data_IF_895188351526
#
_entry.id   IF_895188351526
#
_cell.length_a   1.000
_cell.length_b   1.000
_cell.length_c   1.000
_cell.angle_alpha   90.00
_cell.angle_beta   90.00
_cell.angle_gamma   90.00
#
_symmetry.space_group_name_H-M   'P 1'
#
loop_
_entity.id
_entity.type
_entity.pdbx_description
1 polymer ?
#
# COMPACT_ATOMS: atom_id res chain seq x y z
N UNK A 1 17.86 11.68 -16.33
CA UNK A 1 17.92 11.54 -14.73
C UNK A 1 16.93 10.34 -13.97
N UNK A 2 17.36 9.66 -13.05
CA UNK A 2 16.59 8.38 -12.64
C UNK A 2 15.86 9.24 -11.86
N UNK A 3 14.32 8.84 -11.96
CA UNK A 3 13.29 9.44 -10.60
C UNK A 3 13.80 9.01 -9.65
N UNK A 4 14.17 10.55 -8.98
CA UNK A 4 14.39 10.38 -7.50
C UNK A 4 13.18 9.57 -6.28
N UNK A 5 13.87 8.30 -5.90
CA UNK A 5 12.90 7.32 -5.17
C UNK A 5 11.59 8.16 -4.37
N UNK A 6 10.75 8.66 -3.89
CA UNK A 6 10.01 9.38 -3.35
C UNK A 6 8.95 8.32 -2.27
N UNK A 7 8.87 7.98 -0.97
CA UNK A 7 8.15 7.67 0.21
C UNK A 7 8.54 7.82 1.38
N UNK A 8 7.94 6.74 2.72
CA UNK A 8 7.98 6.68 3.82
C UNK A 8 7.79 5.36 4.65
N UNK A 9 8.83 5.11 5.29
CA UNK A 9 9.03 4.02 5.85
C UNK A 9 8.96 3.80 7.37
N UNK A 10 8.32 3.09 7.80
CA UNK A 10 8.20 2.97 9.78
C UNK A 10 9.36 1.67 9.68
N UNK A 11 10.35 1.70 10.79
CA UNK A 11 11.15 0.57 11.02
C UNK A 11 10.97 0.14 12.59
N UNK A 12 10.44 -0.75 12.68
CA UNK A 12 10.17 -1.44 14.32
C UNK A 12 11.02 -2.50 15.34
N UNK A 13 11.59 -2.43 15.94
CA UNK A 13 12.09 -3.66 16.41
C UNK A 13 12.62 -2.82 17.99
N UNK A 14 12.43 -3.97 19.17
CA UNK A 14 12.33 -3.52 20.53
C UNK A 14 14.08 -3.64 20.63
N UNK A 15 15.02 -3.98 20.12
CA UNK A 15 16.22 -3.58 20.10
C UNK A 15 17.06 -2.27 19.05
N UNK A 16 17.01 -1.39 19.70
CA UNK A 16 17.48 -0.28 19.37
C UNK A 16 18.87 -0.57 18.51
N UNK A 17 19.98 -1.28 18.96
CA UNK A 17 20.71 -1.63 18.25
C UNK A 17 20.72 -1.82 16.36
N UNK A 18 19.69 -2.63 16.17
CA UNK A 18 18.83 -3.38 15.20
C UNK A 18 18.17 -2.11 14.48
N UNK A 19 17.23 -1.15 14.84
CA UNK A 19 16.68 -0.14 14.17
C UNK A 19 17.59 0.67 13.82
N UNK A 20 18.64 0.87 14.61
CA UNK A 20 20.03 2.02 14.55
C UNK A 20 20.93 1.07 12.92
N UNK A 21 21.03 -0.03 12.66
CA UNK A 21 21.50 -0.73 11.63
C UNK A 21 20.54 -0.78 10.56
N UNK A 22 19.44 -1.29 10.73
CA UNK A 22 18.65 -0.62 9.63
C UNK A 22 18.43 0.45 8.60
N UNK A 23 18.53 1.46 10.00
CA UNK A 23 18.51 2.75 9.37
C UNK A 23 20.02 2.94 8.80
N UNK A 24 20.90 2.88 8.88
CA UNK A 24 22.20 3.14 8.49
C UNK A 24 22.47 2.61 6.83
N UNK A 25 21.64 1.43 7.08
CA UNK A 25 21.97 0.43 5.82
C UNK A 25 20.81 0.91 4.64
N UNK A 26 19.66 1.39 4.84
CA UNK A 26 18.57 1.82 4.06
C UNK A 26 18.74 3.51 3.85
N UNK A 27 19.40 4.08 4.51
CA UNK A 27 19.36 5.67 4.45
C UNK A 27 20.08 6.59 3.59
N UNK A 28 21.47 5.98 2.98
CA UNK A 28 22.43 6.20 2.17
C UNK A 28 21.95 5.65 0.49
N UNK A 29 21.43 4.48 0.35
CA UNK A 29 21.17 3.72 -0.85
C UNK A 29 19.75 4.32 -1.36
N UNK A 30 18.96 5.03 -0.40
CA UNK A 30 17.47 5.73 -1.04
C UNK A 30 17.51 6.59 -0.80
N UNK A 31 18.92 7.20 -0.17
CA UNK A 31 19.09 8.72 -0.42
C UNK A 31 18.02 9.74 0.28
N UNK A 32 17.65 10.76 -0.04
CA UNK A 32 16.83 11.94 0.67
C UNK A 32 15.43 12.01 0.24
N UNK A 33 14.79 11.14 -0.46
CA UNK A 33 13.66 11.61 -1.26
C UNK A 33 12.79 10.63 -0.18
N UNK A 34 13.19 9.77 0.71
CA UNK A 34 13.13 8.38 1.40
C UNK A 34 12.80 8.98 3.05
N UNK A 35 11.86 9.48 3.54
CA UNK A 35 11.53 9.80 4.81
C UNK A 35 11.63 8.34 5.65
N UNK A 36 12.39 7.89 6.75
CA UNK A 36 12.79 6.71 7.37
C UNK A 36 12.33 7.16 8.96
N UNK A 37 10.94 6.65 9.56
CA UNK A 37 10.76 6.94 10.79
C UNK A 37 11.53 5.69 11.48
N UNK A 38 11.73 5.64 12.85
CA UNK A 38 12.24 4.69 14.00
C UNK A 38 11.44 4.50 14.82
N UNK A 39 11.06 3.15 15.30
CA UNK A 39 10.52 3.21 16.65
C UNK A 39 10.97 1.92 17.43
N UNK A 40 11.14 1.72 18.89
CA UNK A 40 11.27 0.83 19.82
C UNK A 40 10.59 -0.16 19.90
N UNK A 41 9.49 0.20 20.02
CA UNK A 41 8.05 -1.07 20.47
C UNK A 41 6.61 -0.55 19.61
N UNK A 42 6.01 -1.98 19.71
CA UNK A 42 4.56 -1.37 18.81
C UNK A 42 3.56 -0.64 19.18
N UNK A 43 3.83 -0.07 20.19
CA UNK A 43 2.97 0.98 21.01
C UNK A 43 3.19 2.30 20.16
N UNK A 44 4.44 2.49 19.85
CA UNK A 44 5.09 3.79 19.77
C UNK A 44 4.93 3.99 18.05
N UNK A 45 5.45 2.71 17.24
CA UNK A 45 4.83 2.35 15.79
C UNK A 45 3.28 2.74 16.00
N UNK A 46 2.20 2.29 16.30
CA UNK A 46 0.99 2.48 16.41
C UNK A 46 0.51 3.79 16.32
N UNK A 47 1.34 4.34 17.76
CA UNK A 47 1.06 6.32 17.47
C UNK A 47 1.64 6.86 16.22
N UNK A 48 2.40 6.41 15.91
CA UNK A 48 3.12 6.85 14.34
C UNK A 48 2.37 6.87 12.95
N UNK A 49 1.64 5.61 12.93
CA UNK A 49 0.63 5.00 11.88
C UNK A 49 -0.99 5.96 11.91
N UNK A 50 -0.89 6.22 13.69
CA UNK A 50 -2.46 7.11 13.28
C UNK A 50 -1.74 8.72 12.90
N UNK A 51 -0.46 9.11 13.16
CA UNK A 51 0.25 10.65 13.26
C UNK A 51 0.36 10.49 11.83
N UNK A 52 0.88 9.95 10.85
CA UNK A 52 1.12 10.01 9.57
C UNK A 52 1.23 8.79 8.78
N UNK A 53 1.01 9.08 7.23
CA UNK A 53 1.02 8.01 6.58
C UNK A 53 2.69 7.43 5.96
N UNK A 54 2.75 5.99 6.17
CA UNK A 54 3.43 5.37 5.69
C UNK A 54 3.61 4.50 4.20
N UNK A 55 4.42 4.46 3.48
CA UNK A 55 4.50 3.45 2.40
C UNK A 55 4.54 1.72 2.58
N UNK A 56 5.40 2.03 3.18
CA UNK A 56 6.32 0.53 4.24
C UNK A 56 6.31 0.63 5.50
N UNK A 57 5.91 -0.53 6.41
CA UNK A 57 6.08 -0.75 7.41
C UNK A 57 7.00 -2.03 7.53
N UNK A 58 8.22 -2.06 8.74
CA UNK A 58 8.65 -3.10 8.50
C UNK A 58 9.10 -3.58 10.03
N UNK A 59 8.66 -4.83 10.54
CA UNK A 59 8.42 -4.84 11.94
C UNK A 59 9.34 -6.22 12.40
N UNK A 60 9.96 -6.19 13.56
CA UNK A 60 10.45 -7.48 14.04
C UNK A 60 9.06 -8.13 14.48
N UNK A 61 9.05 -9.36 14.60
CA UNK A 61 8.17 -10.39 14.63
C UNK A 61 7.58 -10.21 16.19
N UNK A 62 8.92 -10.38 17.24
CA UNK A 62 8.90 -11.03 18.34
C UNK A 62 9.38 -9.52 19.57
N UNK A 63 8.29 -8.29 20.12
CA UNK A 63 8.50 -7.71 20.36
C UNK A 63 7.66 -7.86 21.78
N UNK A 64 8.24 -7.57 23.08
CA UNK A 64 7.44 -7.25 24.19
C UNK A 64 6.16 -6.38 23.90
N UNK A 65 5.06 -6.99 24.77
CA UNK A 65 3.51 -6.23 24.80
C UNK A 65 3.07 -6.26 24.32
N UNK A 66 3.43 -6.20 22.53
CA UNK A 66 2.77 -5.80 21.15
C UNK A 66 3.75 -7.10 20.25
N UNK A 67 3.27 -7.71 19.58
CA UNK A 67 4.13 -8.27 18.93
C UNK A 67 4.05 -7.65 17.19
N UNK A 68 4.87 -8.11 16.27
CA UNK A 68 5.08 -7.19 15.16
C UNK A 68 3.53 -8.06 14.47
N UNK A 69 3.44 -9.09 14.63
CA UNK A 69 2.09 -9.97 14.22
C UNK A 69 1.02 -9.05 14.23
N UNK A 70 0.70 -8.78 15.47
CA UNK A 70 -0.46 -8.05 16.39
C UNK A 70 -0.26 -6.47 15.66
N UNK A 71 0.57 -5.69 15.61
CA UNK A 71 1.08 -4.47 15.02
C UNK A 71 0.83 -4.50 13.53
N UNK A 72 1.20 -5.13 12.41
CA UNK A 72 0.57 -5.51 11.44
C UNK A 72 -0.69 -5.81 11.02
N UNK A 73 -1.44 -6.40 11.47
CA UNK A 73 -2.53 -6.40 11.84
C UNK A 73 -3.32 -5.41 12.24
N UNK A 74 -3.22 -4.33 13.46
CA UNK A 74 -3.67 -3.27 12.90
C UNK A 74 -3.24 -2.10 11.52
N UNK A 75 -1.62 -2.04 11.73
CA UNK A 75 -1.82 -1.60 10.31
C UNK A 75 -2.18 -1.89 9.58
N UNK A 76 -2.95 -2.49 8.80
CA UNK A 76 -3.17 -3.19 7.50
C UNK A 76 -5.27 -2.34 7.70
N UNK A 77 -5.79 -2.28 9.23
CA UNK A 77 -6.90 -1.42 9.36
C UNK A 77 -6.22 0.06 9.55
N UNK A 78 -5.75 0.34 9.70
CA UNK A 78 -5.22 1.80 9.63
C UNK A 78 -5.11 2.28 7.95
N UNK A 79 -4.00 1.81 7.35
CA UNK A 79 -3.23 2.17 6.55
C UNK A 79 -3.20 0.77 5.57
N UNK A 80 -4.45 0.65 4.98
CA UNK A 80 -4.76 -0.76 4.23
C UNK A 80 -3.53 -0.59 3.13
N UNK A 81 -3.51 0.92 2.46
CA UNK A 81 -2.19 0.88 1.23
C UNK A 81 -0.49 0.36 1.87
N UNK A 82 -0.32 0.74 3.05
CA UNK A 82 1.16 0.43 3.40
C UNK A 82 1.76 -1.33 3.62
N UNK A 83 2.39 -1.24 2.86
CA UNK A 83 3.20 -2.43 2.65
C UNK A 83 3.56 -3.00 3.78
N UNK A 84 3.50 -4.39 4.05
CA UNK A 84 3.94 -4.64 5.80
C UNK A 84 4.64 -6.03 5.11
N UNK A 85 5.82 -5.72 5.86
CA UNK A 85 6.91 -6.18 6.18
C UNK A 85 7.39 -6.86 7.50
N UNK A 86 8.04 -8.47 7.69
CA UNK A 86 7.98 -8.35 8.84
C UNK A 86 9.95 -8.34 8.39
N UNK A 87 10.64 -8.82 9.93
CA UNK A 87 12.39 -8.96 9.91
C UNK A 87 12.26 -9.95 11.13
N UNK A 88 12.74 -11.26 10.70
CA UNK A 88 12.74 -12.16 11.91
C UNK A 88 14.24 -13.07 12.11
N UNK A 89 14.34 -13.76 12.98
CA UNK A 89 15.63 -14.13 12.96
C UNK A 89 15.06 -15.88 12.53
N UNK A 90 16.18 -16.47 12.27
CA UNK A 90 16.35 -17.89 11.54
C UNK A 90 15.59 -18.87 12.32
N UNK A 91 14.98 -18.85 13.93
CA UNK A 91 14.53 -19.45 14.64
C UNK A 91 12.66 -19.45 14.55
N UNK A 92 12.47 -17.85 13.72
CA UNK A 92 11.25 -17.80 13.56
C UNK A 92 10.58 -18.48 11.91
N UNK A 93 11.15 -18.92 11.10
CA UNK A 93 11.04 -18.72 9.64
C UNK A 93 9.93 -19.71 9.19
N UNK A 94 9.44 -20.49 10.05
CA UNK A 94 7.95 -20.81 9.93
C UNK A 94 6.86 -20.38 9.79
N UNK A 95 7.32 -19.28 11.55
CA UNK A 95 5.65 -18.40 11.81
C UNK A 95 5.87 -17.66 11.00
N UNK A 96 6.87 -16.74 10.31
CA UNK A 96 7.20 -16.07 9.53
C UNK A 96 6.40 -16.06 7.91
N UNK A 97 6.65 -17.20 7.61
CA UNK A 97 6.12 -17.71 6.36
C UNK A 97 4.75 -17.99 6.15
N UNK A 98 4.04 -18.63 7.30
CA UNK A 98 2.93 -18.78 7.54
C UNK A 98 2.03 -17.69 7.51
N UNK A 99 2.39 -16.63 8.03
CA UNK A 99 2.37 -15.17 8.70
C UNK A 99 2.18 -14.09 6.81
N UNK A 100 3.08 -14.50 5.76
CA UNK A 100 2.71 -13.94 4.91
C UNK A 100 1.48 -14.50 4.11
N UNK A 101 1.22 -15.88 4.33
CA UNK A 101 0.37 -16.56 3.64
C UNK A 101 -1.24 -15.96 3.96
N UNK A 102 -1.41 -16.33 5.50
CA UNK A 102 -2.38 -15.53 6.27
C UNK A 102 -2.70 -14.13 6.57
N UNK A 103 -1.89 -13.27 6.70
CA UNK A 103 -2.13 -11.56 6.85
C UNK A 103 -1.59 -10.70 5.80
N UNK A 104 -1.50 -11.37 4.52
CA UNK A 104 -1.18 -10.46 3.67
C UNK A 104 -0.19 -9.83 3.47
N UNK A 105 0.91 -10.15 4.02
CA UNK A 105 2.35 -9.68 4.15
C UNK A 105 2.88 -9.61 3.03
N UNK A 106 3.43 -8.87 2.74
CA UNK A 106 4.30 -8.28 1.04
C UNK A 106 5.59 -9.53 0.96
N UNK A 107 6.29 -9.15 2.46
CA UNK A 107 7.64 -10.00 2.38
C UNK A 107 7.65 -10.42 3.47
N UNK A 108 8.43 -11.24 3.95
CA UNK A 108 9.49 -11.20 5.39
C UNK A 108 10.73 -11.18 5.00
N UNK A 109 11.88 -10.54 5.72
CA UNK A 109 13.34 -10.32 5.75
C UNK A 109 14.20 -11.50 7.11
N UNK A 110 15.00 -11.66 6.71
CA UNK A 110 15.74 -12.52 7.95
C UNK A 110 17.38 -11.54 8.33
N UNK A 111 17.08 -11.87 9.69
CA UNK A 111 18.25 -11.51 10.48
C UNK A 111 19.24 -12.61 10.66
N UNK A 112 20.86 -12.27 10.14
CA UNK A 112 21.30 -11.27 9.39
C UNK A 112 21.08 -10.88 8.35
N UNK A 113 21.02 -9.68 7.88
CA UNK A 113 20.25 -9.45 6.26
C UNK A 113 21.50 -8.71 5.43
N UNK A 114 21.60 -9.06 4.15
CA UNK A 114 22.19 -8.36 3.21
C UNK A 114 21.94 -6.96 2.82
N UNK A 115 22.60 -5.60 2.81
CA UNK A 115 22.39 -4.37 3.05
C UNK A 115 21.53 -4.77 1.11
N UNK A 116 22.08 -4.82 0.25
CA UNK A 116 21.79 -4.87 -0.77
C UNK A 116 20.28 -5.56 -1.41
N UNK A 117 20.25 -6.18 -0.60
CA UNK A 117 18.66 -7.06 -0.54
C UNK A 117 17.84 -6.86 0.14
N UNK A 118 18.42 -6.05 1.32
CA UNK A 118 17.33 -5.20 2.01
C UNK A 118 16.67 -4.04 1.18
N UNK A 119 17.79 -3.56 0.33
CA UNK A 119 17.14 -2.08 -0.05
C UNK A 119 16.58 -2.52 -1.46
N UNK A 120 17.19 -3.35 -2.32
CA UNK A 120 16.02 -3.90 -3.49
C UNK A 120 14.80 -4.00 -2.37
N UNK A 121 14.60 -4.92 -1.59
CA UNK A 121 13.35 -4.94 -1.25
C UNK A 121 12.26 -3.97 -0.98
N UNK A 122 13.00 -3.22 0.03
CA UNK A 122 12.29 -1.74 0.53
C UNK A 122 12.23 -1.35 -0.81
N UNK A 123 12.63 -0.83 -1.93
CA UNK A 123 12.82 -0.18 -3.13
C UNK A 123 11.22 -0.63 -3.73
N UNK A 124 11.26 -1.94 -3.60
CA UNK A 124 10.29 -2.54 -4.37
C UNK A 124 8.43 -2.55 -3.51
N UNK A 125 9.08 -2.27 -2.47
CA UNK A 125 7.66 -2.61 -1.92
C UNK A 125 7.24 -1.24 -1.63
N UNK A 126 8.12 0.38 -1.46
CA UNK A 126 7.78 1.44 -1.85
C UNK A 126 6.75 1.82 -3.26
N UNK A 127 7.42 0.72 -4.51
CA UNK A 127 6.70 0.98 -5.60
C UNK A 127 5.81 0.25 -5.67
N UNK A 128 5.42 -0.48 -4.97
CA UNK A 128 4.27 -1.26 -5.17
C UNK A 128 3.12 -0.82 -3.89
N UNK A 129 3.61 -0.28 -3.03
CA UNK A 129 2.56 0.83 -2.11
C UNK A 129 2.16 2.16 -3.07
N UNK A 130 2.80 2.71 -3.83
CA UNK A 130 2.52 3.91 -4.83
C UNK A 130 1.60 3.47 -6.30
N UNK A 131 1.93 2.45 -6.59
CA UNK A 131 1.15 2.03 -7.32
C UNK A 131 -0.67 1.36 -6.62
N UNK A 132 -0.67 0.59 -5.75
CA UNK A 132 -1.26 0.21 -5.19
C UNK A 132 -2.66 1.58 -5.21
N UNK A 133 -1.89 2.74 -4.09
CA UNK A 133 -2.42 4.25 -3.98
C UNK A 133 -2.85 4.27 -4.79
N UNK A 134 -2.43 4.58 -6.33
CA UNK A 134 -3.05 5.16 -7.81
C UNK A 134 -3.96 4.80 -7.67
N UNK A 135 -4.08 3.29 -7.82
CA UNK A 135 -5.21 2.27 -8.25
C UNK A 135 -6.34 2.85 -7.69
N UNK A 136 -6.39 2.69 -5.82
CA UNK A 136 -7.40 3.11 -5.17
C UNK A 136 -7.78 4.52 -5.36
N UNK A 137 -6.78 5.60 -5.55
CA UNK A 137 -7.52 6.63 -5.84
C UNK A 137 -8.11 7.28 -7.29
N UNK A 138 -7.57 6.43 -8.47
CA UNK A 138 -8.32 6.10 -9.39
C UNK A 138 -10.35 5.60 -9.48
N UNK A 139 -9.79 4.28 -8.42
CA UNK A 139 -11.80 3.70 -8.06
C UNK A 139 -12.10 4.55 -7.64
N UNK A 140 -11.57 5.42 -6.80
CA UNK A 140 -12.46 6.54 -5.62
C UNK A 140 -12.88 7.44 -6.80
N UNK A 141 -11.85 8.23 -7.69
CA UNK A 141 -12.40 9.28 -8.16
C UNK A 141 -13.07 8.99 -9.65
N UNK A 142 -13.34 7.32 -9.87
CA UNK A 142 -14.33 6.56 -10.74
C UNK A 142 -15.73 6.74 -10.48
N UNK A 143 -15.73 5.82 -8.98
CA UNK A 143 -17.08 5.92 -8.01
C UNK A 143 -17.91 7.43 -8.35
N UNK A 144 -17.05 8.38 -7.35
CA UNK A 144 -17.19 9.40 -7.55
C UNK A 144 -17.76 10.42 -8.26
N UNK A 145 -17.04 9.99 -9.57
CA UNK A 145 -17.57 10.45 -11.16
C UNK A 145 -19.10 9.80 -11.50
N UNK A 146 -18.86 8.64 -10.93
CA UNK A 146 -20.56 8.02 -11.12
C UNK A 146 -21.83 8.36 -10.26
N UNK A 147 -21.53 8.79 -8.83
CA UNK A 147 -22.06 9.70 -8.00
C UNK A 147 -22.63 10.67 -8.56
N UNK A 148 -22.09 11.35 -9.68
CA UNK A 148 -22.34 12.57 -9.79
C UNK A 148 -23.45 12.65 -11.32
N UNK A 149 -23.56 11.86 -11.78
CA UNK A 149 -24.46 11.46 -12.81
C UNK A 149 -25.41 11.30 -12.53
N UNK A 150 -26.53 12.08 -13.47
CA UNK A 150 -27.67 12.14 -12.93
C UNK A 150 -28.68 10.74 -13.31
N UNK A 151 -29.48 10.21 -12.64
CA UNK A 151 -30.29 8.76 -13.03
C UNK A 151 -30.51 8.53 -14.33
N UNK A 152 -30.71 9.81 -15.19
CA UNK A 152 -30.72 9.45 -16.43
C UNK A 152 -29.50 8.81 -17.24
N UNK A 153 -28.53 9.72 -16.80
CA UNK A 153 -27.22 9.27 -17.53
C UNK A 153 -26.42 8.26 -17.06
N UNK A 154 -27.02 7.43 -15.79
CA UNK A 154 -26.52 6.30 -15.55
C UNK A 154 -27.17 5.17 -16.06
N UNK A 155 -28.84 5.75 -16.25
CA UNK A 155 -28.80 4.82 -17.45
C UNK A 155 -29.11 4.39 -18.87
N UNK A 156 -28.45 5.82 -19.54
CA UNK A 156 -27.93 6.06 -20.81
C UNK A 156 -26.79 5.12 -21.15
N UNK A 157 -26.05 5.19 -19.85
CA UNK A 157 -24.55 4.45 -20.13
C UNK A 157 -24.80 2.87 -20.05
N UNK A 158 -25.78 2.39 -18.94
CA UNK A 158 -26.12 0.97 -18.83
C UNK A 158 -26.88 0.40 -20.71
N UNK A 159 -27.80 1.49 -20.79
CA UNK A 159 -28.37 1.11 -22.07
C UNK A 159 -27.57 0.79 -22.70
N UNK A 160 -26.23 1.94 -23.66
CA UNK A 160 -25.44 2.04 -24.23
C UNK A 160 -24.38 0.39 -23.81
N UNK A 161 -23.94 0.66 -22.76
CA UNK A 161 -22.96 -0.76 -22.32
C UNK A 161 -24.15 -1.99 -22.93
N UNK A 162 -25.16 -2.43 -23.08
CA UNK A 162 -25.69 -3.38 -23.41
C UNK A 162 -26.40 -3.32 -24.93
N UNK A 163 -26.24 -2.75 -25.40
CA UNK A 163 -26.58 -2.40 -26.77
C UNK A 163 -25.88 -1.12 -27.20
N UNK A 164 -24.81 -1.27 -28.18
CA UNK A 164 -24.15 0.04 -28.74
C UNK A 164 -24.62 1.05 -29.72
N UNK A 165 -25.34 2.25 -29.08
CA UNK A 165 -25.74 3.32 -30.48
C UNK A 165 -27.27 3.18 -29.94
N UNK A 166 -27.99 2.45 -28.95
CA UNK A 166 -29.48 2.66 -29.10
C UNK A 166 -29.90 3.99 -27.98
N UNK A 167 -29.10 4.44 -28.07
CA UNK A 167 -29.26 6.21 -27.13
C UNK A 167 -29.00 7.02 -28.49
N UNK A 168 -28.49 6.79 -29.74
CA UNK A 168 -28.24 7.47 -30.93
C UNK A 168 -29.21 7.67 -31.47
N UNK A 169 -30.36 8.24 -31.18
CA UNK A 169 -31.80 8.70 -31.91
C UNK A 169 -31.66 9.70 -33.12
N UNK A 170 -31.58 8.82 -34.26
CA UNK A 170 -32.03 10.20 -35.40
C UNK A 170 -33.52 10.49 -35.91
N UNK A 171 -33.56 12.51 -35.57
CA UNK A 171 -35.24 12.28 -35.46
C UNK A 171 -35.18 13.12 -37.05
N UNK A 172 -36.13 13.09 -37.36
CA UNK A 172 -36.39 13.90 -39.13
C UNK A 172 -36.92 14.71 -38.35
N UNK A 173 -37.40 16.09 -39.70
CA UNK A 173 -37.88 17.70 -39.64
C UNK A 173 -39.14 17.22 -38.95
N UNK A 174 -40.01 16.42 -39.22
CA UNK A 174 -41.08 16.21 -37.91
C UNK A 174 -41.36 15.64 -37.15
N UNK A 175 -40.59 15.10 -36.32
CA UNK A 175 -40.34 14.76 -35.14
C UNK A 175 -40.61 13.52 -35.31
N UNK A 176 -40.42 12.29 -35.53
CA UNK A 176 -40.25 11.40 -36.28
C UNK A 176 -38.79 10.79 -36.40
N UNK A 177 -38.73 9.67 -35.19
CA UNK A 177 -37.62 8.39 -35.03
C UNK A 177 -37.11 8.19 -36.16
N UNK A 178 -36.47 8.07 -36.81
CA UNK A 178 -35.84 7.37 -38.45
C UNK A 178 -34.87 5.83 -37.88
N UNK A 179 -35.86 5.00 -38.19
CA UNK A 179 -35.24 3.85 -37.95
C UNK A 179 -34.38 3.18 -38.79
N UNK A 180 -33.17 2.88 -38.93
CA UNK A 180 -32.25 2.20 -39.97
C UNK A 180 -32.18 0.85 -39.56
#
# INVERSE_FOLDING_TARGET
MSPTLQGSILLVDDEAAIVRALHRALRIPLGNGVKIVTCNSGSEALAELIAQRFDVIVSDLRMPNMGGMELLALAADIQPGCVRMILTGTADFTTAQEAVNQFGLYRYLTKPWETDELVRHITSAIAFSVEQRARQDHATQWVASQGQASPEELERRRLEAMEPGITQVEWDAEGCVIMR
#
